data_IF_804593938438
#
_entry.id   IF_804593938438
#
_cell.length_a   1.000
_cell.length_b   1.000
_cell.length_c   1.000
_cell.angle_alpha   90.00
_cell.angle_beta   90.00
_cell.angle_gamma   90.00
#
_symmetry.space_group_name_H-M   'P 1'
#
loop_
_entity.id
_entity.type
_entity.pdbx_description
1 polymer ?
#
# COMPACT_ATOMS: atom_id res chain seq x y z
N UNK A 1 -1.76 9.36 -2.67
CA UNK A 1 -2.41 9.02 -3.96
C UNK A 1 -1.75 9.08 -4.81
N UNK A 2 -1.98 7.73 -6.12
CA UNK A 2 -1.47 7.59 -7.35
C UNK A 2 -2.56 8.54 -8.39
N UNK A 3 -1.76 9.12 -9.47
CA UNK A 3 -2.20 10.08 -10.50
C UNK A 3 -2.14 9.06 -11.60
N UNK A 4 -3.39 8.87 -12.39
CA UNK A 4 -3.15 8.08 -13.70
C UNK A 4 -2.02 8.54 -15.00
N UNK A 5 -1.45 9.88 -14.69
CA UNK A 5 0.00 10.55 -15.01
C UNK A 5 1.46 10.05 -14.64
N UNK A 6 1.23 9.06 -13.32
CA UNK A 6 2.01 9.11 -12.53
C UNK A 6 2.33 9.74 -11.32
N UNK A 7 1.69 10.86 -10.66
CA UNK A 7 1.74 11.82 -9.90
C UNK A 7 1.63 11.01 -8.82
N UNK A 8 2.62 11.24 -8.17
CA UNK A 8 2.59 10.48 -6.14
C UNK A 8 1.79 11.92 -5.44
N UNK A 9 0.89 11.68 -4.88
CA UNK A 9 0.34 12.80 -3.68
C UNK A 9 0.49 11.91 -2.31
N UNK A 10 1.56 12.31 -2.09
CA UNK A 10 1.90 12.03 -0.64
C UNK A 10 1.83 12.66 0.48
N UNK A 11 2.02 12.11 1.90
CA UNK A 11 1.40 13.20 3.19
C UNK A 11 2.33 14.38 3.34
N UNK A 12 2.29 15.80 4.05
CA UNK A 12 2.68 16.91 3.98
C UNK A 12 3.04 17.68 2.47
N UNK A 13 2.14 17.26 1.33
CA UNK A 13 1.96 17.83 0.38
C UNK A 13 3.05 17.71 -0.25
N UNK A 14 3.89 16.16 -0.18
CA UNK A 14 4.79 15.44 -1.07
C UNK A 14 4.20 15.33 -2.44
N UNK A 15 4.54 15.98 -3.91
CA UNK A 15 4.14 15.78 -4.97
C UNK A 15 5.66 15.35 -5.97
N UNK A 16 5.46 14.15 -6.02
CA UNK A 16 6.65 12.99 -6.73
C UNK A 16 5.63 12.66 -8.31
N UNK A 17 6.93 12.25 -8.98
CA UNK A 17 6.58 11.37 -10.68
C UNK A 17 6.87 9.88 -9.94
N UNK A 18 6.04 9.10 -10.48
CA UNK A 18 6.94 7.71 -10.64
C UNK A 18 7.43 7.61 -12.34
N UNK A 19 8.77 7.00 -12.23
CA UNK A 19 9.38 6.60 -13.49
C UNK A 19 8.34 4.98 -13.99
N UNK A 20 8.00 4.95 -15.20
CA UNK A 20 7.10 3.68 -16.00
C UNK A 20 7.73 2.54 -15.46
N UNK A 21 9.19 2.43 -14.76
CA UNK A 21 9.55 1.17 -14.10
C UNK A 21 8.72 0.77 -12.60
N UNK A 22 8.87 1.88 -11.68
CA UNK A 22 7.95 2.32 -10.69
C UNK A 22 6.68 2.15 -10.55
N UNK A 23 6.40 2.44 -11.54
CA UNK A 23 4.87 2.42 -12.09
C UNK A 23 4.08 0.48 -12.57
N UNK A 24 4.95 0.23 -13.24
CA UNK A 24 4.54 -1.05 -13.66
C UNK A 24 5.32 -2.10 -12.34
N UNK A 25 6.03 -1.78 -11.72
CA UNK A 25 6.34 -2.72 -10.55
C UNK A 25 5.40 -2.35 -9.00
N UNK A 26 4.96 -0.94 -9.14
CA UNK A 26 3.91 -1.04 -8.24
C UNK A 26 2.51 -1.67 -8.67
N UNK A 27 2.32 -1.78 -10.14
CA UNK A 27 0.60 -2.24 -10.40
C UNK A 27 0.99 -3.97 -10.31
N UNK A 28 2.38 -4.31 -10.77
CA UNK A 28 2.62 -6.12 -10.66
C UNK A 28 2.30 -6.27 -9.16
N UNK A 29 2.87 -5.40 -8.31
CA UNK A 29 2.81 -5.64 -6.41
C UNK A 29 1.40 -6.25 -6.25
N UNK A 30 -0.24 -4.71 -6.60
CA UNK A 30 -1.23 -4.84 -6.52
C UNK A 30 -1.90 -6.09 -6.79
N UNK A 31 -1.26 -6.73 -8.73
CA UNK A 31 -2.22 -7.70 -8.50
C UNK A 31 -1.56 -8.98 -7.79
N UNK A 32 -0.23 -9.32 -7.31
CA UNK A 32 0.03 -10.39 -6.75
C UNK A 32 -0.13 -10.52 -5.18
N UNK A 33 -0.68 -9.20 -5.12
CA UNK A 33 -1.18 -9.49 -3.71
C UNK A 33 -2.11 -9.85 -3.47
N UNK A 34 -3.37 -9.74 -5.00
CA UNK A 34 -4.91 -10.74 -4.25
C UNK A 34 -5.30 -9.50 -3.61
N UNK A 35 -5.05 -7.93 -3.35
CA UNK A 35 -5.49 -7.45 -2.81
C UNK A 35 -7.46 -7.19 -2.34
N UNK A 36 -8.00 -7.34 -3.25
CA UNK A 36 -9.07 -7.41 -3.52
C UNK A 36 -10.06 -8.75 -2.83
N UNK A 37 -9.22 -9.31 -2.76
CA UNK A 37 -9.90 -11.48 -2.28
C UNK A 37 -9.44 -10.43 -0.69
N UNK A 38 -8.70 -10.01 -0.33
CA UNK A 38 -8.12 -10.20 1.11
C UNK A 38 -9.17 -9.52 1.71
N UNK A 39 -9.36 -9.87 3.30
CA UNK A 39 -10.21 -8.77 4.36
C UNK A 39 -9.89 -7.44 4.72
N UNK A 40 -10.87 -7.15 4.75
CA UNK A 40 -10.52 -5.42 5.34
C UNK A 40 -9.69 -4.91 6.48
N UNK A 41 -9.41 -6.25 7.17
CA UNK A 41 -8.82 -5.28 8.80
C UNK A 41 -7.80 -7.36 8.83
N UNK A 42 -6.75 -6.38 9.46
CA UNK A 42 -5.84 -8.09 9.45
C UNK A 42 -5.12 -6.89 11.40
N UNK A 43 -5.65 -7.18 12.71
CA UNK A 43 -5.24 -6.59 13.59
C UNK A 43 -5.41 -7.95 15.12
N UNK A 44 -4.06 -7.57 15.27
CA UNK A 44 -3.98 -8.57 16.82
C UNK A 44 -4.76 -8.35 17.82
N UNK A 45 -5.26 -9.41 18.66
CA UNK A 45 -5.96 -9.09 20.38
C UNK A 45 -5.05 -8.15 20.97
N UNK A 46 -4.30 -8.10 20.60
CA UNK A 46 -3.94 -6.64 21.39
C UNK A 46 -3.06 -5.93 20.44
N UNK A 47 -3.45 -4.95 20.22
CA UNK A 47 -2.83 -3.98 19.30
C UNK A 47 -1.62 -2.96 19.96
N UNK A 48 -1.29 -3.12 21.18
CA UNK A 48 -0.18 -2.40 22.10
C UNK A 48 0.94 -1.99 21.37
N UNK A 49 1.67 -1.05 21.68
CA UNK A 49 3.24 -1.21 21.75
C UNK A 49 3.05 -0.01 20.14
N UNK A 50 4.75 0.65 20.24
CA UNK A 50 4.62 1.67 19.20
C UNK A 50 4.94 1.02 18.24
N UNK A 51 4.34 0.50 17.08
CA UNK A 51 4.09 -0.14 16.19
C UNK A 51 3.37 0.95 14.89
N UNK A 52 3.79 0.51 13.47
CA UNK A 52 3.03 1.63 12.61
C UNK A 52 2.26 0.44 11.56
N UNK A 53 1.09 1.74 11.76
CA UNK A 53 -0.23 1.54 11.13
C UNK A 53 0.34 1.33 9.58
N UNK A 54 -0.65 0.82 8.76
CA UNK A 54 -0.96 0.92 7.53
C UNK A 54 -2.22 0.59 6.95
N UNK A 55 -2.71 1.63 6.28
CA UNK A 55 -3.90 1.15 5.53
C UNK A 55 -3.70 1.14 4.29
N UNK A 56 -4.40 0.17 3.50
CA UNK A 56 -3.87 0.45 1.89
C UNK A 56 -5.33 0.53 0.91
N UNK A 57 -5.91 1.42 0.20
CA UNK A 57 -6.84 2.01 -0.25
C UNK A 57 -6.51 1.83 -1.61
N UNK A 58 -6.90 0.83 -3.11
CA UNK A 58 -6.75 0.72 -4.16
C UNK A 58 -8.16 0.53 -4.75
N UNK A 59 -8.27 1.99 -5.89
CA UNK A 59 -9.56 1.56 -7.16
C UNK A 59 -8.60 1.54 -8.23
N UNK A 60 -9.36 0.27 -8.68
CA UNK A 60 -9.32 0.29 -10.28
C UNK A 60 -10.25 -0.49 -10.49
N UNK A 61 -10.74 0.19 -11.88
CA UNK A 61 -12.19 -0.16 -13.03
C UNK A 61 -13.13 0.08 -12.24
N UNK A 62 -13.25 0.99 -10.89
CA UNK A 62 -14.44 1.49 -10.58
C UNK A 62 -15.20 0.84 -9.24
N UNK A 63 -14.40 -0.12 -8.43
CA UNK A 63 -14.25 -0.78 -7.43
C UNK A 63 -13.20 -0.53 -6.84
N UNK A 64 -13.32 0.27 -5.30
CA UNK A 64 -12.57 0.45 -4.51
C UNK A 64 -12.54 -0.61 -3.37
N UNK A 65 -11.16 -1.04 -2.52
CA UNK A 65 -10.67 -1.87 -1.74
C UNK A 65 -10.14 -1.49 -0.53
N UNK A 66 -10.36 -1.16 0.90
CA UNK A 66 -9.10 -0.92 1.62
C UNK A 66 -8.92 -1.76 2.69
N UNK A 67 -7.74 -2.20 2.92
CA UNK A 67 -7.04 -3.28 3.81
C UNK A 67 -6.60 -2.69 4.65
N UNK A 68 -6.56 -2.69 6.15
CA UNK A 68 -5.69 -2.17 7.19
C UNK A 68 -5.45 -3.59 7.56
N UNK A 69 -4.10 -3.01 8.15
CA UNK A 69 -3.07 -4.05 9.01
C UNK A 69 -2.07 -3.36 10.26
N UNK A 70 -1.43 -3.84 10.97
CA UNK A 70 -0.09 -3.41 11.79
C UNK A 70 0.95 -3.95 11.43
N UNK A 71 2.25 -3.65 11.82
CA UNK A 71 3.52 -4.11 11.83
C UNK A 71 3.42 -5.69 13.25
N UNK A 72 3.42 -6.80 12.23
CA UNK A 72 3.60 -8.70 13.40
C UNK A 72 2.33 -8.52 13.45
N UNK A 73 1.20 -8.14 13.02
CA UNK A 73 -0.38 -8.49 12.66
C UNK A 73 -0.06 -10.15 11.89
N UNK A 74 -0.94 -10.97 12.15
CA UNK A 74 -1.32 -12.25 11.37
C UNK A 74 -1.97 -11.78 10.20
N UNK A 75 -1.14 -11.18 9.37
CA UNK A 75 -1.92 -11.08 7.81
C UNK A 75 -0.95 -11.85 6.91
N UNK A 76 -1.55 -11.93 5.47
CA UNK A 76 -0.72 -12.33 4.47
C UNK A 76 0.22 -12.23 4.10
N UNK A 77 1.32 -12.26 3.81
CA UNK A 77 2.95 -12.09 3.34
C UNK A 77 2.71 -10.76 2.13
N UNK A 78 2.21 -11.48 1.34
CA UNK A 78 1.52 -10.96 -0.14
C UNK A 78 1.05 -9.03 0.61
N UNK A 79 0.27 -9.05 1.08
CA UNK A 79 -0.27 -7.72 1.89
C UNK A 79 0.97 -7.18 2.04
N UNK A 80 2.15 -7.61 3.36
CA UNK A 80 3.44 -7.10 3.40
C UNK A 80 4.38 -6.43 2.51
N UNK A 81 4.17 -7.42 1.36
CA UNK A 81 5.02 -7.15 0.26
C UNK A 81 4.43 -6.38 -0.79
N UNK A 82 3.19 -5.78 -0.68
CA UNK A 82 2.57 -4.65 -1.08
C UNK A 82 2.71 -3.13 -0.90
N UNK A 83 2.71 -3.72 0.59
CA UNK A 83 2.84 -2.26 1.59
C UNK A 83 4.99 -1.91 1.61
N UNK A 84 6.00 -2.46 1.56
CA UNK A 84 7.07 -3.19 1.18
C UNK A 84 7.32 -1.60 -0.18
N UNK A 85 6.74 -2.65 -1.16
CA UNK A 85 6.79 -1.56 -2.66
C UNK A 85 6.12 -0.28 -2.68
N UNK A 86 5.01 0.18 -2.07
CA UNK A 86 4.62 1.41 -2.10
C UNK A 86 5.63 2.14 -1.01
N UNK A 87 6.04 1.95 -0.06
CA UNK A 87 7.32 2.48 1.14
C UNK A 87 8.11 2.90 0.17
N UNK A 88 8.68 1.85 -0.69
CA UNK A 88 9.84 1.92 -1.59
C UNK A 88 9.79 2.83 -3.26
N UNK A 89 8.52 2.69 -3.52
CA UNK A 89 7.77 3.33 -4.58
C UNK A 89 8.02 4.82 -4.55
N UNK A 90 6.91 5.44 -2.73
CA UNK A 90 6.65 6.43 -2.94
C UNK A 90 7.28 7.36 -1.92
N UNK A 91 8.06 6.88 -0.93
CA UNK A 91 8.86 7.25 0.06
C UNK A 91 10.35 8.20 -0.66
N UNK A 92 10.56 8.94 -0.82
CA UNK A 92 11.62 9.65 -1.05
C UNK A 92 13.18 8.97 0.03
N UNK A 93 13.83 9.00 -0.28
CA UNK A 93 15.03 8.46 0.65
C UNK A 93 15.18 9.82 1.07
N UNK A 94 15.29 9.63 2.73
CA UNK A 94 15.21 10.60 3.38
C UNK A 94 16.78 11.20 3.18
#
# INVERSE_FOLDING_TARGET
MLGGDGTVLGPGSYVGLLTADQRTRLEAAIVASGLFDLDPEYLPEDPCCDRFDYEVTITSGGRTHTVATIDGADAPESLFALIGTFLEVVRPAA
#
